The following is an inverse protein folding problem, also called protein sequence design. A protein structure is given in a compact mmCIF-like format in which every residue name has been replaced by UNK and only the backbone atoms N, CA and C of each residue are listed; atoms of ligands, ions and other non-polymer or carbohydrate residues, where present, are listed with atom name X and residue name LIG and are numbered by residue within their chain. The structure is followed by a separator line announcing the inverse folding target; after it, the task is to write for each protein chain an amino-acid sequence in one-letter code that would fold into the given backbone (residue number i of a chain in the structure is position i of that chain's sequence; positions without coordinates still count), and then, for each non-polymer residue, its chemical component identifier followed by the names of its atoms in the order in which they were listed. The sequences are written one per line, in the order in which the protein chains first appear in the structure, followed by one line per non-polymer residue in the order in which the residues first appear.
data_IF_824211845830
#
_entry.id   IF_824211845830
#
_cell.length_a   1.000
_cell.length_b   1.000
_cell.length_c   1.000
_cell.angle_alpha   90.00
_cell.angle_beta   90.00
_cell.angle_gamma   90.00
#
_symmetry.space_group_name_H-M   'P 1'
#
loop_
_entity.id
_entity.type
_entity.pdbx_description
1 polymer ?
#
# COMPACT_ATOMS: atom_id res chain seq x y z
N UNK A 1 14.13 9.85 -1.21
CA UNK A 1 13.85 8.62 -1.07
C UNK A 1 13.37 8.69 0.49
N UNK A 2 12.14 9.53 0.69
CA UNK A 2 11.76 9.48 1.88
C UNK A 2 10.00 9.46 1.89
N UNK A 3 9.16 9.41 0.06
CA UNK A 3 7.95 9.51 -0.18
C UNK A 3 7.03 7.95 0.56
N UNK A 4 7.76 6.77 0.57
CA UNK A 4 7.29 5.47 0.92
C UNK A 4 7.55 5.35 2.80
N UNK A 5 8.10 6.03 3.15
CA UNK A 5 8.30 6.56 4.63
C UNK A 5 7.40 7.27 5.09
N UNK A 6 7.19 8.21 4.45
CA UNK A 6 6.17 9.43 5.19
C UNK A 6 4.76 8.42 4.65
N UNK A 7 4.61 7.55 4.00
CA UNK A 7 3.15 7.25 3.54
C UNK A 7 2.96 5.88 4.90
N UNK A 8 4.32 5.18 5.36
CA UNK A 8 4.44 4.08 6.39
C UNK A 8 3.55 5.06 7.69
N UNK A 9 4.48 5.89 7.75
CA UNK A 9 3.44 7.03 8.88
C UNK A 9 2.32 6.96 9.23
N UNK A 10 1.59 7.50 7.66
CA UNK A 10 0.32 7.51 7.53
C UNK A 10 -0.52 6.11 7.94
N UNK A 11 -0.39 5.03 7.70
CA UNK A 11 -0.82 3.52 7.71
C UNK A 11 -1.68 3.52 8.58
N UNK A 12 -1.58 4.09 10.07
CA UNK A 12 -1.99 3.93 11.06
C UNK A 12 -3.00 4.74 11.18
N UNK A 13 -3.51 5.71 10.88
CA UNK A 13 -4.80 6.42 10.36
C UNK A 13 -5.89 5.75 9.34
N UNK A 14 -4.89 5.22 8.46
CA UNK A 14 -5.88 4.77 7.65
C UNK A 14 -6.90 3.26 7.84
N UNK A 15 -5.64 2.78 8.60
CA UNK A 15 -6.28 1.67 9.51
C UNK A 15 -7.28 1.85 10.83
N UNK A 16 -7.06 2.98 11.13
CA UNK A 16 -8.50 3.45 11.82
C UNK A 16 -9.39 3.65 11.83
N UNK A 17 -9.41 4.44 10.20
CA UNK A 17 -10.83 4.64 9.68
C UNK A 17 -11.28 3.85 9.09
N UNK A 18 -10.75 2.79 8.53
CA UNK A 18 -11.44 1.90 7.56
C UNK A 18 -11.45 0.40 8.72
N UNK A 19 -10.39 0.07 9.64
CA UNK A 19 -10.04 -0.81 10.47
C UNK A 19 -9.31 -2.55 9.17
N UNK A 20 -8.61 -3.20 10.57
CA UNK A 20 -7.88 -3.63 10.16
C UNK A 20 -8.25 -5.22 9.06
N UNK A 21 -9.19 -5.46 9.23
CA UNK A 21 -9.90 -6.56 8.44
C UNK A 21 -9.80 -6.04 7.11
N UNK A 22 -10.54 -5.04 6.82
CA UNK A 22 -10.72 -4.20 5.39
C UNK A 22 -9.55 -3.65 4.55
N UNK A 23 -8.61 -3.17 5.84
CA UNK A 23 -7.05 -2.61 5.36
C UNK A 23 -6.16 -3.69 4.91
N UNK A 24 -6.22 -4.81 5.29
CA UNK A 24 -5.74 -6.26 5.70
C UNK A 24 -6.28 -6.95 4.24
N UNK A 25 -7.27 -6.75 3.47
CA UNK A 25 -8.34 -6.93 2.85
C UNK A 25 -7.46 -6.21 1.38
N UNK A 26 -7.18 -5.16 1.12
CA UNK A 26 -6.60 -4.29 0.36
C UNK A 26 -5.35 -4.13 0.28
N UNK A 27 -4.78 -4.30 1.17
CA UNK A 27 -2.99 -3.98 1.10
C UNK A 27 -2.40 -5.77 0.78
N UNK A 28 -2.88 -6.87 1.11
CA UNK A 28 -2.60 -8.25 0.59
C UNK A 28 -1.81 -8.31 -0.48
N UNK A 29 -2.11 -7.82 -1.50
CA UNK A 29 -1.66 -8.03 -2.49
C UNK A 29 -0.67 -7.06 -3.41
N UNK A 30 0.51 -7.67 -3.74
CA UNK A 30 1.40 -6.44 -4.36
C UNK A 30 0.93 -6.66 -6.29
N UNK A 31 1.15 -5.11 -6.31
CA UNK A 31 0.88 -5.18 -7.92
C UNK A 31 2.14 -4.67 -9.01
N UNK A 32 2.51 -4.84 -9.60
CA UNK A 32 3.40 -4.74 -10.88
C UNK A 32 3.36 -3.23 -11.13
N UNK A 33 4.49 -2.71 -10.55
CA UNK A 33 4.99 -0.98 -11.15
C UNK A 33 4.61 -0.71 -12.42
N UNK A 34 4.04 0.46 -12.60
CA UNK A 34 3.28 0.65 -13.87
C UNK A 34 3.87 1.32 -14.69
N UNK A 35 5.38 1.38 -14.22
CA UNK A 35 6.75 1.64 -15.37
C UNK A 35 7.59 -0.03 -15.60
N UNK A 36 7.12 -1.04 -15.28
CA UNK A 36 7.49 -2.16 -15.10
C UNK A 36 7.31 -2.96 -16.53
N UNK A 37 7.63 -2.90 -17.48
CA UNK A 37 7.58 -3.75 -18.92
C UNK A 37 7.56 -5.07 -18.30
N UNK A 38 5.99 -5.23 -18.84
CA UNK A 38 5.70 -7.10 -18.84
C UNK A 38 6.37 -7.45 -20.10
N UNK A 39 7.38 -8.41 -19.75
CA UNK A 39 8.18 -9.14 -20.45
C UNK A 39 6.99 -10.46 -21.00
N UNK A 40 7.25 -9.87 -22.12
CA UNK A 40 6.35 -10.68 -23.24
C UNK A 40 6.52 -12.44 -23.52
#
# INVERSE_FOLDING_TARGET
HLNMTMFQELEGNLVAAIGKVLFGFLTRRTRTGSTETVAA
#
